data_IF_507734629601
#
_entry.id   IF_507734629601
#
_cell.length_a   1.000
_cell.length_b   1.000
_cell.length_c   1.000
_cell.angle_alpha   90.00
_cell.angle_beta   90.00
_cell.angle_gamma   90.00
#
_symmetry.space_group_name_H-M   'P 1'
#
loop_
_entity.id
_entity.type
_entity.pdbx_description
1 polymer ?
#
# COMPACT_ATOMS: atom_id res chain seq x y z
N UNK A 1 5.88 -5.77 25.63
CA UNK A 1 5.87 -5.22 23.82
C UNK A 1 6.38 -6.48 23.69
N UNK A 2 5.35 -7.29 22.68
CA UNK A 2 5.31 -8.56 21.85
C UNK A 2 5.87 -8.08 20.37
N UNK A 3 7.34 -8.56 20.43
CA UNK A 3 7.78 -8.18 18.77
C UNK A 3 7.22 -9.51 17.96
N UNK A 4 6.05 -9.27 17.60
CA UNK A 4 5.25 -9.98 16.31
C UNK A 4 5.95 -10.32 15.12
N UNK A 5 6.91 -10.92 15.07
CA UNK A 5 7.84 -11.02 13.75
C UNK A 5 6.68 -11.48 12.56
N UNK A 6 6.33 -10.32 11.82
CA UNK A 6 5.16 -10.73 10.73
C UNK A 6 5.57 -11.17 9.43
N UNK A 7 5.66 -12.44 8.84
CA UNK A 7 5.82 -13.32 7.84
C UNK A 7 5.38 -12.53 6.62
N UNK A 8 6.17 -12.48 6.02
CA UNK A 8 6.38 -10.82 5.10
C UNK A 8 6.03 -12.29 3.60
N UNK A 9 6.56 -13.22 3.79
CA UNK A 9 6.81 -14.25 2.66
C UNK A 9 5.44 -14.32 2.03
N UNK A 10 4.88 -14.16 2.20
CA UNK A 10 2.87 -14.41 1.37
C UNK A 10 2.93 -12.79 1.03
N UNK A 11 3.22 -11.79 1.37
CA UNK A 11 2.86 -10.38 1.29
C UNK A 11 3.61 -10.16 -0.64
N UNK A 12 2.42 -9.91 -1.62
CA UNK A 12 2.83 -9.46 -2.78
C UNK A 12 3.87 -8.22 -3.15
N UNK A 13 3.76 -7.73 -2.29
CA UNK A 13 4.63 -6.10 -2.27
C UNK A 13 6.08 -7.01 -1.71
N UNK A 14 6.09 -7.83 -1.29
CA UNK A 14 7.37 -8.42 -0.72
C UNK A 14 7.73 -9.28 -1.33
N UNK A 15 7.72 -10.56 -1.21
CA UNK A 15 7.68 -11.48 -2.22
C UNK A 15 7.24 -11.77 -4.17
N UNK A 16 8.26 -11.33 -4.72
CA UNK A 16 7.48 -11.38 -6.42
C UNK A 16 7.36 -12.68 -6.49
N UNK A 17 7.83 -13.87 -6.10
CA UNK A 17 6.97 -14.97 -6.30
C UNK A 17 5.65 -15.32 -6.22
N UNK A 18 5.25 -14.56 -4.86
CA UNK A 18 3.43 -14.85 -4.69
C UNK A 18 2.60 -13.56 -5.36
N UNK A 19 3.46 -12.84 -6.17
CA UNK A 19 2.64 -12.15 -7.11
C UNK A 19 1.71 -12.43 -8.35
N UNK A 20 0.49 -12.04 -8.09
CA UNK A 20 -0.45 -12.95 -8.90
C UNK A 20 -1.28 -13.82 -8.29
N UNK A 21 -0.43 -14.56 -7.04
CA UNK A 21 -1.39 -15.88 -5.82
C UNK A 21 -1.72 -14.91 -4.47
N UNK A 22 -1.13 -13.71 -4.23
CA UNK A 22 -1.70 -13.52 -3.06
C UNK A 22 -2.78 -11.96 -3.53
N UNK A 23 -3.26 -11.31 -3.34
CA UNK A 23 -3.96 -10.07 -3.25
C UNK A 23 -3.66 -9.07 -2.42
N UNK A 24 -4.38 -8.09 -2.35
CA UNK A 24 -4.05 -6.74 -1.01
C UNK A 24 -5.45 -5.63 -1.59
N UNK A 25 -6.23 -5.70 -0.70
CA UNK A 25 -7.18 -4.03 -1.15
C UNK A 25 -6.59 -2.75 -0.58
N UNK A 26 -6.82 -1.79 -1.32
CA UNK A 26 -6.23 -0.87 -0.78
C UNK A 26 -7.69 0.12 -0.45
N UNK A 27 -7.79 0.72 0.47
CA UNK A 27 -9.35 1.21 0.98
C UNK A 27 -9.21 2.81 1.33
N UNK A 28 -9.82 3.79 0.09
CA UNK A 28 -9.33 5.01 0.37
C UNK A 28 -9.97 5.52 1.06
N UNK A 29 -9.10 6.03 2.34
CA UNK A 29 -9.22 6.01 3.98
C UNK A 29 -9.00 7.83 4.12
N UNK A 30 -8.27 7.90 3.16
CA UNK A 30 -7.55 8.99 3.58
C UNK A 30 -7.28 9.96 2.57
N UNK A 31 -8.03 10.86 2.25
CA UNK A 31 -8.20 12.17 1.43
C UNK A 31 -7.53 12.92 1.08
N UNK A 32 -6.61 13.28 2.29
CA UNK A 32 -5.53 14.84 2.30
C UNK A 32 -4.29 14.08 2.56
N UNK A 33 -3.07 14.59 2.01
CA UNK A 33 -1.78 15.14 2.02
C UNK A 33 -1.38 16.46 2.80
N UNK A 34 -0.73 16.29 3.94
CA UNK A 34 0.14 17.67 4.50
C UNK A 34 1.26 17.71 3.84
N UNK A 35 1.80 17.30 2.73
CA UNK A 35 2.81 17.57 1.61
C UNK A 35 2.79 17.33 0.40
N UNK A 36 2.98 18.43 -0.44
CA UNK A 36 2.66 18.70 -1.93
C UNK A 36 3.70 18.32 -2.68
N UNK A 37 4.45 16.96 -3.01
CA UNK A 37 5.17 16.73 -4.21
C UNK A 37 5.36 17.18 -5.66
N UNK A 38 6.21 17.80 -6.27
CA UNK A 38 6.32 18.72 -7.48
C UNK A 38 5.47 17.74 -8.63
N UNK A 39 5.76 16.44 -7.99
CA UNK A 39 5.27 14.90 -9.28
C UNK A 39 3.83 14.71 -9.12
N UNK A 40 3.15 15.34 -7.79
CA UNK A 40 1.51 14.86 -7.12
C UNK A 40 0.28 16.00 -7.99
N UNK A 41 -0.36 15.08 -8.31
CA UNK A 41 -1.41 15.93 -9.06
C UNK A 41 -2.97 15.49 -8.29
N UNK A 42 -3.41 16.08 -7.36
CA UNK A 42 -4.95 16.19 -7.12
C UNK A 42 -5.85 16.56 -7.31
N UNK A 43 -5.89 16.86 -8.62
CA UNK A 43 -7.25 17.24 -9.34
C UNK A 43 -8.35 15.85 -9.67
N UNK A 44 -7.95 14.74 -9.46
CA UNK A 44 -8.48 13.90 -9.08
C UNK A 44 -8.63 12.54 -8.00
N UNK A 45 -9.24 12.55 -6.96
CA UNK A 45 -9.12 11.39 -6.59
C UNK A 45 -9.39 10.37 -7.73
N UNK A 46 -8.65 9.16 -6.12
CA UNK A 46 -8.58 8.13 -7.43
C UNK A 46 -9.90 7.10 -6.43
N UNK A 47 -11.05 7.37 -7.38
CA UNK A 47 -12.58 6.51 -7.71
C UNK A 47 -11.86 5.63 -8.74
#
# INVERSE_FOLDING_TARGET
MENINKDLSRHPCFNPAVKGQAGRVHLPVAPKCNIKCNFCNRKYDCV
#
